data_IF_609565241234
#
_entry.id   IF_609565241234
#
_cell.length_a   1.000
_cell.length_b   1.000
_cell.length_c   1.000
_cell.angle_alpha   90.00
_cell.angle_beta   90.00
_cell.angle_gamma   90.00
#
_symmetry.space_group_name_H-M   'P 1'
#
loop_
_entity.id
_entity.type
_entity.pdbx_description
1 polymer ?
#
# COMPACT_ATOMS: atom_id res chain seq x y z
N UNK A 1 22.91 14.26 -4.60
CA UNK A 1 21.26 14.23 -4.70
C UNK A 1 21.12 12.85 -4.85
N UNK A 2 21.68 12.59 -6.80
CA UNK A 2 21.44 11.25 -7.32
C UNK A 2 21.88 9.86 -6.29
N UNK A 3 23.02 9.75 -5.88
CA UNK A 3 23.33 8.82 -5.13
C UNK A 3 22.71 8.13 -3.97
N UNK A 4 22.01 8.72 -2.91
CA UNK A 4 21.34 9.02 -1.95
C UNK A 4 20.06 7.98 -2.45
N UNK A 5 19.56 8.47 -3.46
CA UNK A 5 18.30 7.78 -3.84
C UNK A 5 18.47 6.75 -4.09
N UNK A 6 19.82 5.84 -5.12
CA UNK A 6 20.45 4.62 -5.67
C UNK A 6 20.61 4.14 -4.44
N UNK A 7 21.38 4.74 -3.32
CA UNK A 7 21.61 3.66 -2.30
C UNK A 7 20.03 3.02 -1.48
N UNK A 8 19.44 4.08 -1.20
CA UNK A 8 18.01 3.89 -1.36
C UNK A 8 16.77 2.99 -1.52
N UNK A 9 16.93 3.06 -2.91
CA UNK A 9 16.67 1.96 -3.73
C UNK A 9 16.83 0.88 -3.77
N UNK A 10 18.52 0.22 -3.48
CA UNK A 10 19.32 -0.62 -3.49
C UNK A 10 19.30 -1.11 -2.15
N UNK A 11 19.16 -0.52 -0.58
CA UNK A 11 19.02 -1.18 -0.16
C UNK A 11 17.25 -1.95 -0.15
N UNK A 12 16.00 -0.99 -0.61
CA UNK A 12 14.74 -1.94 -0.72
C UNK A 12 14.96 -3.63 -1.08
N UNK A 13 16.18 -3.05 -2.28
CA UNK A 13 15.90 -4.18 -3.48
C UNK A 13 16.52 -5.28 -2.53
N UNK A 14 17.78 -5.09 -1.55
CA UNK A 14 18.28 -6.00 -0.91
C UNK A 14 17.43 -6.67 -0.02
N UNK A 15 16.14 -6.20 0.94
CA UNK A 15 15.38 -6.36 1.68
C UNK A 15 14.13 -7.54 0.73
N UNK A 16 14.45 -7.73 -0.43
CA UNK A 16 13.17 -8.85 -1.40
C UNK A 16 14.67 -9.58 -0.75
N UNK A 17 15.46 -9.82 -1.10
CA UNK A 17 16.36 -10.74 -1.51
C UNK A 17 16.50 -11.59 -0.41
N UNK A 18 16.83 -10.82 0.59
CA UNK A 18 17.20 -11.57 2.23
C UNK A 18 15.96 -11.41 2.88
N UNK A 19 14.61 -11.54 2.38
CA UNK A 19 13.60 -11.44 2.94
C UNK A 19 13.07 -10.33 4.77
N UNK A 20 13.80 -9.65 4.63
CA UNK A 20 14.28 -8.72 5.98
C UNK A 20 13.16 -7.78 5.74
N UNK A 21 11.77 -7.33 7.19
CA UNK A 21 11.30 -6.93 6.94
C UNK A 21 11.00 -6.00 8.47
N UNK A 22 11.63 -4.43 8.16
CA UNK A 22 12.05 -3.88 9.32
C UNK A 22 11.58 -2.81 10.06
N UNK A 23 9.97 -2.68 9.21
CA UNK A 23 9.13 -1.92 9.86
C UNK A 23 7.76 -3.07 10.68
N UNK A 24 7.85 -2.95 11.68
CA UNK A 24 6.51 -3.56 12.47
C UNK A 24 5.29 -2.63 12.50
N UNK A 25 4.07 -3.39 12.40
CA UNK A 25 3.09 -2.54 13.06
C UNK A 25 3.19 -2.46 14.55
N UNK A 26 3.11 -1.69 15.36
CA UNK A 26 2.82 -1.28 16.75
C UNK A 26 1.43 -1.80 17.48
N UNK A 27 0.20 -2.15 16.56
CA UNK A 27 -0.90 -3.09 16.86
C UNK A 27 -1.33 -4.03 16.76
N UNK A 28 0.21 -4.69 15.78
CA UNK A 28 -0.41 -6.17 15.31
C UNK A 28 0.86 -6.97 15.32
N UNK A 29 1.78 -6.51 15.34
CA UNK A 29 3.50 -7.27 15.06
C UNK A 29 4.09 -7.57 13.88
N UNK A 30 2.81 -7.24 13.09
CA UNK A 30 3.12 -7.61 11.33
C UNK A 30 4.00 -6.50 10.78
N UNK A 31 4.93 -6.96 9.69
CA UNK A 31 6.44 -6.89 9.34
C UNK A 31 6.41 -6.32 7.89
N UNK A 32 6.77 -5.70 7.63
CA UNK A 32 6.76 -5.10 5.96
C UNK A 32 8.41 -4.40 5.82
N UNK A 33 8.29 -4.33 4.79
CA UNK A 33 9.33 -4.32 4.17
C UNK A 33 9.67 -2.75 3.53
N UNK A 34 8.67 -1.93 3.47
CA UNK A 34 9.40 -0.96 3.41
C UNK A 34 7.65 0.02 4.06
N UNK A 35 8.28 1.51 4.82
CA UNK A 35 7.71 1.98 5.38
C UNK A 35 5.59 2.65 4.53
N UNK A 36 6.07 2.54 3.29
CA UNK A 36 4.73 3.13 2.45
C UNK A 36 3.86 1.88 2.70
N UNK A 37 4.23 -0.02 2.99
CA UNK A 37 3.21 -0.75 3.03
C UNK A 37 2.91 -0.59 4.65
N UNK A 38 3.59 -0.21 5.42
CA UNK A 38 3.07 -0.19 7.05
C UNK A 38 2.34 0.74 7.09
N UNK A 39 1.99 1.67 6.15
CA UNK A 39 1.31 2.96 7.04
C UNK A 39 0.52 2.59 5.90
N UNK A 40 0.29 1.94 4.34
CA UNK A 40 -1.01 1.39 3.86
C UNK A 40 -1.96 0.48 4.90
N UNK A 41 -0.59 -0.79 5.80
CA UNK A 41 -1.56 -1.21 6.68
C UNK A 41 -2.02 -0.88 7.46
N UNK A 42 -1.40 0.22 8.34
CA UNK A 42 -2.13 0.97 9.29
C UNK A 42 -3.50 1.41 9.25
N UNK A 43 -3.94 1.60 8.04
CA UNK A 43 -5.41 1.99 7.54
C UNK A 43 -6.22 1.18 8.10
N UNK A 44 -6.20 -0.04 7.87
CA UNK A 44 -6.98 -0.85 8.23
C UNK A 44 -7.18 -1.19 9.69
N UNK A 45 -6.59 -0.83 10.53
CA UNK A 45 -6.41 -0.44 12.38
C UNK A 45 -6.97 0.42 12.67
N UNK A 46 -7.86 1.83 11.77
CA UNK A 46 -8.51 2.94 11.95
C UNK A 46 -9.72 2.90 11.24
N UNK A 47 -9.56 1.92 10.32
CA UNK A 47 -11.02 1.68 9.63
C UNK A 47 -10.87 2.95 8.40
N UNK A 48 -10.03 3.10 8.11
CA UNK A 48 -9.84 4.66 7.42
C UNK A 48 -10.06 4.21 5.99
N UNK A 49 -11.26 4.74 5.35
CA UNK A 49 -11.30 4.41 3.47
C UNK A 49 -11.26 5.85 3.08
N UNK A 50 -10.20 6.31 3.01
CA UNK A 50 -10.77 7.46 2.54
C UNK A 50 -10.59 7.80 0.76
N UNK A 51 -10.94 6.84 0.24
CA UNK A 51 -11.14 6.36 -1.12
C UNK A 51 -12.81 5.95 -1.54
N UNK A 52 -13.55 6.72 -1.88
CA UNK A 52 -15.12 6.23 -2.00
C UNK A 52 -15.42 6.62 -3.29
N UNK A 53 -15.56 5.28 -3.58
CA UNK A 53 -16.66 5.04 -5.23
C UNK A 53 -17.50 6.39 -5.57
N UNK A 54 -18.08 7.10 -6.31
CA UNK A 54 -18.75 7.93 -6.56
C UNK A 54 -19.98 7.18 -6.68
N UNK A 55 -19.47 6.44 -7.98
CA UNK A 55 -21.52 5.42 -8.40
C UNK A 55 -22.22 4.80 -7.63
N UNK A 56 -21.53 4.21 -6.40
CA UNK A 56 -22.19 3.32 -5.37
C UNK A 56 -21.92 3.15 -4.07
N UNK A 57 -20.95 4.53 -4.07
CA UNK A 57 -20.68 4.77 -2.53
C UNK A 57 -19.59 3.99 -1.62
N UNK A 58 -19.19 2.87 -2.24
CA UNK A 58 -18.35 1.88 -1.61
C UNK A 58 -16.96 2.30 -1.15
N UNK A 59 -16.33 1.90 -0.03
CA UNK A 59 -15.27 3.04 0.23
C UNK A 59 -14.16 1.93 0.01
N UNK A 60 -12.91 2.43 -0.01
CA UNK A 60 -11.46 1.55 0.17
C UNK A 60 -10.56 2.20 0.76
N UNK A 61 -9.47 1.55 0.86
CA UNK A 61 -8.24 1.66 1.84
C UNK A 61 -7.21 2.52 0.78
N UNK A 62 -7.30 1.65 -0.48
CA UNK A 62 -6.06 2.12 -1.27
C UNK A 62 -6.85 3.06 -2.85
N UNK A 63 -6.18 3.82 -3.06
CA UNK A 63 -6.38 4.65 -4.85
C UNK A 63 -6.45 3.53 -5.46
N UNK A 64 -5.70 2.42 -5.92
CA UNK A 64 -5.39 1.46 -7.04
C UNK A 64 -7.00 0.29 -6.77
N UNK A 65 -7.08 -0.68 -5.37
CA UNK A 65 -8.42 -0.89 -5.14
C UNK A 65 -9.83 -0.02 -5.77
N UNK A 66 -9.73 1.23 -5.64
CA UNK A 66 -10.85 2.40 -5.95
C UNK A 66 -10.80 2.09 -7.60
N UNK A 67 -9.75 2.18 -8.47
CA UNK A 67 -9.65 2.14 -9.69
C UNK A 67 -9.62 1.10 -10.00
N UNK A 68 -9.35 -0.59 -9.91
CA UNK A 68 -9.83 -1.38 -10.49
C UNK A 68 -11.51 -1.67 -10.25
N UNK A 69 -12.02 -1.14 -9.19
CA UNK A 69 -13.45 -1.41 -8.85
C UNK A 69 -14.02 -0.28 -9.17
N UNK A 70 -13.95 1.13 -10.41
CA UNK A 70 -14.84 1.98 -11.29
C UNK A 70 -14.60 0.62 -12.57
N UNK A 71 -13.49 0.17 -12.82
CA UNK A 71 -13.70 -0.53 -14.04
C UNK A 71 -15.11 -1.84 -13.97
N UNK A 72 -15.52 -2.08 -13.19
CA UNK A 72 -16.23 -3.07 -12.62
C UNK A 72 -18.04 -2.32 -13.25
N UNK A 73 -17.67 -0.88 -13.20
CA UNK A 73 -18.65 0.27 -13.38
C UNK A 73 -18.72 0.22 -15.16
N UNK A 74 -17.52 0.55 -15.69
CA UNK A 74 -17.39 0.83 -16.76
C UNK A 74 -17.82 -0.82 -17.74
N UNK A 75 -17.96 -1.75 -17.10
CA UNK A 75 -17.50 -2.88 -17.98
C UNK A 75 -16.43 -3.55 -18.78
N UNK A 76 -15.79 -2.53 -18.31
CA UNK A 76 -13.98 -3.02 -19.07
C UNK A 76 -13.35 -3.79 -18.31
N UNK A 77 -13.59 -5.09 -19.14
CA UNK A 77 -12.68 -6.46 -18.93
C UNK A 77 -11.44 -6.32 -18.32
N UNK A 78 -10.65 -6.72 -17.21
CA UNK A 78 -9.33 -6.55 -17.28
C UNK A 78 -8.51 -7.57 -17.99
#
# INVERSE_FOLDING_TARGET
EIETLVTATMQIALLIHTGEKPSSCKTCGKMFRCHSHLWRHNKIHTWQKPYHCKTCGKMFTSSSHLWRHMKTHTGEKS
#
